data_IF_111937257467
#
_entry.id   IF_111937257467
#
_cell.length_a   1.000
_cell.length_b   1.000
_cell.length_c   1.000
_cell.angle_alpha   90.00
_cell.angle_beta   90.00
_cell.angle_gamma   90.00
#
_symmetry.space_group_name_H-M   'P 1'
#
loop_
_entity.id
_entity.type
_entity.pdbx_description
1 polymer ?
#
# COMPACT_ATOMS: atom_id res chain seq x y z
N UNK A 1 29.68 -15.23 -2.00
CA UNK A 1 29.53 -16.18 -0.74
C UNK A 1 30.95 -17.17 -1.20
N UNK A 2 32.14 -17.16 -0.57
CA UNK A 2 33.17 -17.86 -0.97
C UNK A 2 33.14 -18.85 0.15
N UNK A 3 34.12 -20.52 -0.32
CA UNK A 3 33.73 -21.54 0.37
C UNK A 3 34.21 -21.73 1.77
N UNK A 4 34.92 -20.45 2.34
CA UNK A 4 35.26 -20.41 3.78
C UNK A 4 34.01 -20.14 4.07
N UNK A 5 33.00 -18.69 3.61
CA UNK A 5 32.24 -18.34 4.36
C UNK A 5 30.85 -19.81 4.66
N UNK A 6 30.53 -20.43 3.42
CA UNK A 6 29.77 -21.86 3.32
C UNK A 6 30.18 -22.46 4.01
N UNK A 7 31.55 -22.78 4.28
CA UNK A 7 31.92 -24.04 5.50
C UNK A 7 31.67 -23.69 6.86
N UNK A 8 31.65 -22.10 7.35
CA UNK A 8 31.35 -21.26 8.60
C UNK A 8 30.16 -21.55 8.66
N UNK A 9 29.12 -21.42 7.61
CA UNK A 9 27.62 -21.05 7.97
C UNK A 9 27.52 -22.61 8.04
N UNK A 10 27.93 -23.78 7.29
CA UNK A 10 27.52 -25.00 7.44
C UNK A 10 27.29 -26.03 8.70
N UNK A 11 28.88 -25.45 8.80
CA UNK A 11 29.51 -26.29 10.43
C UNK A 11 29.76 -25.53 11.49
N UNK A 12 29.49 -24.37 11.46
CA UNK A 12 29.49 -23.22 12.99
C UNK A 12 28.42 -22.70 13.13
N UNK A 13 27.41 -22.53 12.35
CA UNK A 13 26.16 -21.51 12.47
C UNK A 13 25.19 -22.69 13.33
N UNK A 14 24.28 -22.15 14.24
CA UNK A 14 23.29 -23.14 14.62
C UNK A 14 22.17 -22.21 14.31
N UNK A 15 20.88 -23.10 14.12
CA UNK A 15 19.66 -22.54 13.38
C UNK A 15 18.57 -23.08 14.43
N UNK A 16 17.62 -22.44 14.76
CA UNK A 16 16.48 -22.77 15.39
C UNK A 16 15.29 -22.72 14.50
N UNK A 17 14.70 -24.15 14.53
CA UNK A 17 13.48 -23.86 13.67
C UNK A 17 12.25 -24.46 14.36
N UNK A 18 11.45 -23.41 14.38
CA UNK A 18 9.73 -23.53 15.11
C UNK A 18 9.41 -23.57 13.78
N UNK A 19 8.64 -24.75 13.91
CA UNK A 19 7.10 -25.32 12.79
C UNK A 19 6.01 -24.69 14.05
N UNK A 20 5.18 -23.55 13.14
CA UNK A 20 3.87 -23.29 14.11
C UNK A 20 2.66 -23.65 12.95
N UNK A 21 1.70 -24.67 13.41
CA UNK A 21 0.66 -24.54 12.82
C UNK A 21 -0.27 -23.72 12.31
N UNK A 22 -0.37 -22.71 13.75
CA UNK A 22 -1.42 -21.75 13.24
C UNK A 22 -0.59 -20.38 12.84
N UNK A 23 -1.27 -20.03 11.84
CA UNK A 23 -0.45 -18.86 11.41
C UNK A 23 -0.60 -17.68 12.18
N UNK A 24 -1.49 -17.29 13.04
CA UNK A 24 -1.80 -16.32 13.66
C UNK A 24 -0.88 -16.91 15.05
N UNK A 25 -0.23 -17.59 15.27
CA UNK A 25 0.76 -17.70 16.37
C UNK A 25 2.57 -17.21 15.50
N UNK A 26 1.83 -18.12 14.16
CA UNK A 26 3.29 -17.62 13.61
C UNK A 26 3.52 -16.17 13.87
N UNK A 27 2.61 -15.12 13.42
CA UNK A 27 2.54 -14.23 13.00
C UNK A 27 3.21 -13.54 14.49
N UNK A 28 2.42 -13.58 15.73
CA UNK A 28 2.58 -13.01 16.78
C UNK A 28 4.37 -13.50 17.38
N UNK A 29 4.60 -14.28 17.28
CA UNK A 29 5.87 -14.85 17.26
C UNK A 29 6.89 -14.25 16.02
N UNK A 30 6.88 -14.28 15.45
CA UNK A 30 7.23 -13.16 14.47
C UNK A 30 7.27 -12.13 14.89
N UNK A 31 6.82 -11.35 15.40
CA UNK A 31 6.50 -9.50 15.56
C UNK A 31 7.17 -10.15 17.17
N UNK A 32 7.13 -10.73 17.90
CA UNK A 32 7.95 -10.72 18.97
C UNK A 32 9.39 -10.57 18.72
N UNK A 33 9.92 -11.95 17.72
CA UNK A 33 11.12 -12.02 17.43
C UNK A 33 11.82 -10.21 17.25
N UNK A 34 10.80 -9.97 16.28
CA UNK A 34 11.20 -8.44 15.43
C UNK A 34 11.66 -7.04 15.94
N UNK A 35 10.95 -7.64 17.78
CA UNK A 35 11.29 -6.65 18.85
C UNK A 35 12.25 -6.68 19.04
N UNK A 36 13.47 -7.62 19.03
CA UNK A 36 14.62 -8.11 19.74
C UNK A 36 15.81 -7.73 18.51
N UNK A 37 15.54 -7.42 17.14
CA UNK A 37 16.47 -7.45 16.13
C UNK A 37 16.19 -6.47 14.97
N UNK A 38 16.60 -6.44 13.37
CA UNK A 38 16.62 -5.54 13.23
C UNK A 38 14.83 -4.93 12.23
N UNK A 39 14.49 -3.78 12.56
CA UNK A 39 13.22 -3.48 12.77
C UNK A 39 12.49 -3.56 11.76
N UNK A 40 11.52 -4.14 11.36
CA UNK A 40 10.90 -3.93 9.87
C UNK A 40 10.02 -2.92 9.44
N UNK A 41 10.28 -2.65 8.05
CA UNK A 41 9.91 -1.68 7.91
C UNK A 41 8.29 -1.55 7.77
N UNK A 42 7.62 -0.47 7.94
CA UNK A 42 6.30 -0.35 8.17
C UNK A 42 5.71 -0.59 7.03
N UNK A 43 5.70 -1.02 6.14
CA UNK A 43 5.14 -1.44 4.98
C UNK A 43 5.07 -3.08 4.87
N UNK A 44 6.00 -3.73 5.16
CA UNK A 44 6.60 -4.87 5.34
C UNK A 44 5.36 -5.35 7.17
N UNK A 45 5.09 -4.51 7.71
CA UNK A 45 4.17 -4.64 9.21
C UNK A 45 3.37 -4.60 8.59
N UNK A 46 2.60 -3.88 7.60
CA UNK A 46 1.58 -3.77 6.94
C UNK A 46 0.65 -5.56 5.90
N UNK A 47 2.07 -5.18 4.94
CA UNK A 47 2.02 -6.77 4.00
C UNK A 47 1.65 -7.98 5.31
N UNK A 48 2.08 -7.91 6.35
CA UNK A 48 1.80 -9.39 6.97
C UNK A 48 0.53 -9.30 7.54
N UNK A 49 0.12 -8.12 8.52
CA UNK A 49 -1.13 -7.56 9.05
C UNK A 49 -2.06 -8.03 8.38
N UNK A 50 -2.06 -7.87 6.21
CA UNK A 50 -2.93 -7.66 6.07
C UNK A 50 -3.23 -9.23 5.15
N UNK A 51 -2.03 -10.19 5.02
CA UNK A 51 -2.01 -11.27 4.60
C UNK A 51 -2.71 -12.46 5.70
N UNK A 52 -2.63 -11.79 6.91
CA UNK A 52 -3.04 -12.50 7.87
C UNK A 52 -5.22 -12.42 7.88
N UNK A 53 -4.96 -11.46 6.95
CA UNK A 53 -7.52 -11.35 7.38
C UNK A 53 -7.61 -11.73 5.95
N UNK A 54 -6.81 -12.56 4.97
CA UNK A 54 -7.49 -12.82 3.59
C UNK A 54 -8.08 -14.05 4.35
N UNK A 55 -9.63 -14.16 3.37
CA UNK A 55 -10.50 -15.30 3.60
C UNK A 55 -9.82 -16.35 2.90
N UNK A 56 -10.04 -17.79 3.71
CA UNK A 56 -9.59 -19.01 3.41
C UNK A 56 -9.66 -19.76 1.98
N UNK A 57 -10.90 -18.98 1.58
CA UNK A 57 -11.21 -19.56 0.15
C UNK A 57 -10.35 -18.69 -1.26
N UNK A 58 -9.61 -17.32 -0.26
CA UNK A 58 -8.85 -16.50 -1.35
C UNK A 58 -7.36 -16.57 -1.59
N UNK A 59 -6.87 -18.27 -1.47
CA UNK A 59 -5.77 -18.74 -1.28
C UNK A 59 -4.70 -17.98 -2.57
N UNK A 60 -5.61 -18.22 -3.68
CA UNK A 60 -5.17 -17.73 -4.86
C UNK A 60 -4.45 -16.63 -5.26
N UNK A 61 -5.49 -15.77 -4.78
CA UNK A 61 -5.40 -14.27 -4.76
C UNK A 61 -4.24 -13.57 -3.83
N UNK A 62 -4.45 -13.97 -2.44
CA UNK A 62 -3.26 -14.01 -2.06
C UNK A 62 -2.29 -14.46 -2.13
N UNK A 63 -1.89 -15.37 -3.08
CA UNK A 63 -0.71 -15.53 -3.70
C UNK A 63 -0.59 -14.86 -4.94
N UNK A 64 -1.00 -14.28 -5.76
CA UNK A 64 -1.34 -13.03 -6.33
C UNK A 64 -0.75 -11.56 -6.06
N UNK A 65 -1.42 -11.29 -5.20
CA UNK A 65 -0.84 -10.43 -4.43
C UNK A 65 0.46 -10.51 -3.52
N UNK A 66 1.28 -11.17 -3.02
CA UNK A 66 2.33 -11.64 -2.63
C UNK A 66 3.26 -11.45 -3.92
N UNK A 67 2.93 -12.09 -4.99
CA UNK A 67 4.37 -11.97 -5.98
C UNK A 67 3.98 -10.49 -6.49
N UNK A 68 2.53 -9.90 -6.64
CA UNK A 68 2.85 -8.81 -6.67
C UNK A 68 3.53 -7.52 -6.23
N UNK A 69 3.39 -7.58 -4.67
CA UNK A 69 4.06 -6.53 -4.11
C UNK A 69 5.57 -7.55 -3.86
N UNK A 70 5.88 -8.58 -3.89
CA UNK A 70 7.70 -8.75 -3.99
C UNK A 70 8.17 -8.49 -5.08
N UNK A 71 7.39 -8.19 -6.55
CA UNK A 71 7.95 -7.56 -7.39
C UNK A 71 8.60 -6.01 -7.40
N UNK A 72 8.13 -5.32 -6.15
CA UNK A 72 8.45 -4.39 -6.24
C UNK A 72 9.36 -3.90 -5.15
N UNK A 73 10.68 -3.59 -5.55
CA UNK A 73 11.66 -2.87 -5.09
C UNK A 73 10.91 -2.05 -3.59
N UNK A 74 11.89 -2.49 -2.24
CA UNK A 74 11.83 -1.99 -0.71
C UNK A 74 11.16 -0.45 -0.75
N UNK A 75 12.36 -0.12 -1.47
CA UNK A 75 12.47 1.23 -1.19
C UNK A 75 11.16 2.35 -2.24
N UNK A 76 10.93 1.61 -2.86
CA UNK A 76 9.59 1.86 -3.73
C UNK A 76 8.55 2.44 -3.00
N UNK A 77 8.01 0.70 -2.27
CA UNK A 77 7.53 0.54 -1.43
C UNK A 77 6.89 1.36 -0.10
N UNK A 78 8.55 1.92 0.50
CA UNK A 78 8.41 2.71 1.27
C UNK A 78 8.00 4.03 1.27
N UNK A 79 8.57 4.02 -0.31
CA UNK A 79 8.24 5.81 -0.60
C UNK A 79 6.71 5.95 -0.92
N UNK A 80 6.35 4.96 -1.67
CA UNK A 80 4.50 4.87 -2.22
C UNK A 80 3.78 4.82 -0.79
N UNK A 81 4.22 4.59 0.79
CA UNK A 81 3.24 4.61 1.76
C UNK A 81 3.79 5.64 2.46
N UNK A 82 5.14 6.21 2.62
CA UNK A 82 5.73 7.73 3.42
C UNK A 82 5.36 9.22 2.61
N UNK A 83 6.00 8.81 1.73
CA UNK A 83 5.51 10.08 0.53
C UNK A 83 4.50 10.54 0.34
N UNK A 84 3.33 9.18 -0.21
CA UNK A 84 2.31 9.55 -1.26
C UNK A 84 1.35 9.26 -0.37
N UNK A 85 0.71 7.71 0.01
CA UNK A 85 -0.09 7.93 0.66
C UNK A 85 -0.80 8.04 2.71
N UNK A 86 0.34 7.88 3.16
CA UNK A 86 0.28 8.90 4.17
C UNK A 86 0.25 10.54 4.15
N UNK A 87 1.04 11.27 3.43
CA UNK A 87 0.51 12.19 3.18
C UNK A 87 -0.57 12.48 2.62
N UNK A 88 -1.27 12.06 1.90
CA UNK A 88 -2.60 12.20 1.17
C UNK A 88 -3.52 11.97 1.99
N UNK A 89 -3.00 11.03 2.60
CA UNK A 89 -4.39 10.89 3.70
C UNK A 89 -4.48 11.63 4.81
N UNK A 90 -3.46 12.16 5.21
CA UNK A 90 -3.25 12.98 6.76
C UNK A 90 -3.81 14.05 5.99
N UNK A 91 -3.47 14.86 4.86
CA UNK A 91 -3.67 15.76 4.47
C UNK A 91 -5.27 15.85 4.12
N UNK A 92 -5.84 15.25 3.83
CA UNK A 92 -7.58 15.25 3.25
C UNK A 92 -8.02 15.30 4.37
N UNK A 93 -7.55 14.76 5.19
CA UNK A 93 -8.48 14.88 6.54
C UNK A 93 -7.74 15.86 7.70
N UNK A 94 -7.19 17.15 7.13
CA UNK A 94 -6.93 17.95 7.64
C UNK A 94 -5.66 18.63 8.27
N UNK A 95 -4.59 17.07 8.83
CA UNK A 95 -3.80 16.78 9.64
C UNK A 95 -2.24 16.88 8.93
N UNK A 96 -1.50 17.09 10.02
CA UNK A 96 -0.40 17.43 9.83
C UNK A 96 0.74 15.81 9.66
N UNK A 97 1.22 15.95 8.39
CA UNK A 97 2.28 14.76 7.62
C UNK A 97 3.54 14.69 8.17
N UNK A 98 4.21 14.59 8.93
CA UNK A 98 5.27 14.85 9.24
C UNK A 98 5.99 13.06 9.08
N UNK A 99 5.90 11.97 9.55
CA UNK A 99 6.62 11.04 9.39
C UNK A 99 5.94 9.53 9.07
N UNK A 100 5.97 8.92 8.08
CA UNK A 100 5.42 7.44 8.50
C UNK A 100 6.28 6.51 8.92
N UNK A 101 6.18 5.78 10.24
CA UNK A 101 6.84 4.90 10.87
C UNK A 101 5.69 3.46 11.37
N UNK A 102 6.87 3.43 12.62
CA UNK A 102 5.68 2.05 13.04
C UNK A 102 4.28 2.42 14.06
N UNK A 103 4.65 3.97 14.20
CA UNK A 103 3.30 4.72 15.10
C UNK A 103 2.11 4.75 14.15
N UNK A 104 2.47 4.77 12.98
CA UNK A 104 1.67 5.22 12.28
C UNK A 104 0.99 4.35 11.12
N UNK A 105 1.49 3.05 11.08
CA UNK A 105 0.65 2.03 10.53
C UNK A 105 -0.69 1.28 10.45
N UNK A 106 -1.15 2.10 11.69
CA UNK A 106 -2.23 1.41 12.06
C UNK A 106 -3.34 2.27 11.43
N UNK A 107 -2.72 3.46 10.86
CA UNK A 107 -3.97 4.24 9.82
C UNK A 107 -3.96 3.67 8.96
N UNK A 108 -3.30 2.71 8.10
CA UNK A 108 -3.72 1.48 7.27
C UNK A 108 -3.97 -0.66 7.81
N UNK A 109 -3.87 -0.33 8.98
CA UNK A 109 -4.40 -1.54 9.04
C UNK A 109 -5.98 -1.69 8.90
N UNK A 110 -7.05 -0.98 8.63
CA UNK A 110 -8.53 -0.65 8.83
C UNK A 110 -9.33 -1.64 9.29
N UNK A 111 -10.28 -1.85 8.92
CA UNK A 111 -11.41 -2.87 8.90
C UNK A 111 -11.44 -4.21 8.35
N UNK A 112 -12.23 -5.60 9.11
CA UNK A 112 -12.99 -6.35 8.42
C UNK A 112 -14.14 -6.36 8.23
N UNK A 113 -14.68 -6.15 6.71
CA UNK A 113 -15.76 -5.93 6.35
C UNK A 113 -17.03 -6.95 7.40
N UNK A 114 -15.88 -8.70 7.32
CA UNK A 114 -16.89 -9.66 7.66
C UNK A 114 -17.26 -9.40 9.66
N UNK A 115 -16.36 -8.48 10.32
CA UNK A 115 -15.86 -9.20 11.52
C UNK A 115 -16.96 -7.55 12.30
N UNK A 116 -16.66 -5.90 11.47
CA UNK A 116 -17.32 -4.87 11.61
C UNK A 116 -18.81 -5.12 11.83
N UNK A 117 -19.73 -4.86 12.92
CA UNK A 117 -21.19 -4.60 13.03
C UNK A 117 -21.83 -4.15 12.02
N UNK A 118 -22.78 -3.76 12.30
CA UNK A 118 -23.68 -3.28 10.77
C UNK A 118 -23.91 -1.76 10.87
N UNK A 119 -22.57 -0.92 11.00
CA UNK A 119 -22.85 0.59 10.40
C UNK A 119 -23.18 0.69 9.19
N UNK A 120 -24.26 1.37 8.90
CA UNK A 120 -24.67 1.67 7.19
C UNK A 120 -23.22 1.86 6.34
N UNK A 121 -22.45 2.58 6.92
CA UNK A 121 -21.28 3.00 5.69
C UNK A 121 -20.29 2.18 5.25
N UNK A 122 -20.35 1.00 6.48
CA UNK A 122 -19.17 -0.39 5.68
C UNK A 122 -20.15 -1.16 5.41
N UNK A 123 -21.26 -0.91 5.39
CA UNK A 123 -22.59 -1.98 4.78
C UNK A 123 -22.13 -1.41 2.96
N UNK A 124 -22.56 -0.09 3.04
CA UNK A 124 -22.53 0.43 1.34
C UNK A 124 -21.20 0.28 0.79
N UNK A 125 -20.12 0.23 1.72
CA UNK A 125 -18.86 0.00 1.22
C UNK A 125 -18.70 -1.33 0.84
N UNK A 126 -18.76 -2.46 1.87
CA UNK A 126 -18.92 -3.74 1.46
C UNK A 126 -19.84 -4.14 -0.19
N UNK A 127 -20.84 -3.49 -0.25
CA UNK A 127 -21.75 -3.79 -1.19
C UNK A 127 -21.24 -3.65 -2.65
N UNK A 128 -20.55 -2.24 -2.42
CA UNK A 128 -19.81 -1.33 -3.80
C UNK A 128 -18.56 -2.48 -4.08
N UNK A 129 -18.02 -3.02 -3.25
CA UNK A 129 -16.61 -3.60 -3.85
C UNK A 129 -17.46 -5.45 -3.97
N UNK A 130 -18.70 -5.60 -3.49
CA UNK A 130 -19.63 -7.17 -3.95
C UNK A 130 -19.62 -6.78 -5.68
N UNK A 131 -20.29 -5.62 -5.58
CA UNK A 131 -20.82 -5.20 -7.28
C UNK A 131 -19.50 -5.09 -7.96
N UNK A 132 -18.44 -4.27 -7.61
CA UNK A 132 -17.35 -4.29 -8.93
C UNK A 132 -17.06 -6.07 -8.60
N UNK A 133 -16.77 -6.69 -7.75
CA UNK A 133 -16.21 -8.00 -7.87
C UNK A 133 -17.30 -8.83 -9.38
N UNK A 134 -18.55 -8.84 -9.00
CA UNK A 134 -19.59 -9.38 -9.99
C UNK A 134 -19.63 -9.13 -11.27
N UNK A 135 -19.40 -7.65 -11.40
CA UNK A 135 -19.76 -7.44 -12.70
C UNK A 135 -18.30 -7.69 -13.43
N UNK A 136 -16.87 -7.79 -12.49
CA UNK A 136 -16.18 -8.25 -13.41
C UNK A 136 -15.71 -9.59 -13.76
N UNK A 137 -16.61 -10.57 -12.76
CA UNK A 137 -16.41 -11.80 -13.14
C UNK A 137 -17.74 -12.10 -13.99
N UNK A 138 -18.07 -11.13 -15.00
CA UNK A 138 -18.95 -12.11 -15.56
C UNK A 138 -18.41 -11.84 -17.47
N UNK A 139 -19.20 -13.13 -17.72
CA UNK A 139 -18.30 -13.66 -18.98
C UNK A 139 -18.80 -12.48 -19.53
N UNK A 140 -19.18 -11.97 -20.09
CA UNK A 140 -19.87 -10.86 -21.25
C UNK A 140 -18.74 -9.12 -21.24
N UNK A 141 -18.19 -9.16 -19.50
CA UNK A 141 -17.34 -8.52 -19.99
C UNK A 141 -15.56 -8.69 -19.98
N UNK A 142 -15.70 -9.96 -19.78
CA UNK A 142 -13.95 -10.91 -20.18
C UNK A 142 -13.98 -10.34 -21.86
N UNK A 143 -15.18 -10.78 -22.60
CA UNK A 143 -15.22 -10.41 -23.59
C UNK A 143 -15.27 -9.45 -24.08
N UNK A 144 -15.94 -8.21 -23.46
CA UNK A 144 -15.58 -7.18 -24.08
C UNK A 144 -14.13 -6.05 -23.46
N UNK A 145 -13.59 -6.54 -22.86
CA UNK A 145 -12.09 -6.33 -22.20
C UNK A 145 -12.04 -5.17 -20.92
N UNK A 146 -13.26 -5.12 -20.43
CA UNK A 146 -13.86 -3.79 -19.64
C UNK A 146 -13.80 -4.30 -18.81
N UNK A 147 -13.23 -4.18 -17.57
CA UNK A 147 -12.80 -4.17 -16.19
C UNK A 147 -13.01 -2.83 -15.48
N UNK A 148 -13.83 -3.20 -14.25
CA UNK A 148 -14.31 -2.02 -13.59
C UNK A 148 -13.20 -1.75 -12.36
N UNK A 149 -12.87 -0.96 -12.21
CA UNK A 149 -11.95 -0.86 -11.38
C UNK A 149 -12.41 0.22 -9.95
N UNK A 150 -12.27 -0.22 -8.62
CA UNK A 150 -12.74 0.05 -7.74
C UNK A 150 -12.44 1.41 -7.40
N UNK A 151 -12.59 2.38 -7.09
CA UNK A 151 -12.24 3.58 -6.92
C UNK A 151 -11.92 4.16 -5.47
N UNK A 152 -10.88 3.63 -5.45
CA UNK A 152 -10.09 3.84 -4.19
C UNK A 152 -10.24 5.52 -3.29
N UNK A 153 -10.10 5.67 -1.61
CA UNK A 153 -10.73 7.19 -1.74
C UNK A 153 -9.31 6.84 -0.53
N UNK A 154 -8.32 7.48 -0.25
CA UNK A 154 -7.34 7.44 0.99
C UNK A 154 -8.18 8.56 2.13
N UNK A 155 -8.85 9.00 2.34
CA UNK A 155 -9.93 9.39 3.45
C UNK A 155 -11.03 8.47 3.82
N UNK A 156 -10.81 7.84 2.82
CA UNK A 156 -12.09 6.23 3.38
C UNK A 156 -11.58 5.26 3.97
N UNK A 157 -12.15 4.46 5.39
CA UNK A 157 -12.04 3.56 5.80
C UNK A 157 -11.29 2.36 4.76
N UNK A 158 -10.20 2.09 5.00
CA UNK A 158 -9.39 0.85 4.27
C UNK A 158 -9.69 0.09 5.04
N UNK A 159 -9.97 -1.10 3.55
CA UNK A 159 -10.32 -2.28 4.02
C UNK A 159 -9.43 -3.22 4.11
N UNK A 160 -9.28 -4.14 5.30
CA UNK A 160 -7.72 -5.14 5.53
C UNK A 160 -7.82 -6.30 4.16
N UNK A 161 -7.36 -7.52 4.60
CA UNK A 161 -7.05 -8.36 3.39
C UNK A 161 -6.83 -7.84 2.04
N UNK A 162 -7.24 -8.75 1.59
CA UNK A 162 -7.12 -8.51 -0.13
C UNK A 162 -7.36 -6.94 -0.92
N UNK A 163 -8.10 -6.43 0.08
CA UNK A 163 -8.51 -4.79 -0.67
C UNK A 163 -7.38 -3.83 -0.09
N UNK A 164 -6.82 -4.21 1.03
CA UNK A 164 -5.49 -3.48 0.88
C UNK A 164 -4.55 -3.43 0.05
N UNK A 165 -4.26 -4.67 -0.57
CA UNK A 165 -3.40 -4.84 -1.69
C UNK A 165 -3.86 -4.29 -2.92
N UNK A 166 -4.91 -4.49 -3.55
CA UNK A 166 -5.71 -3.77 -4.54
C UNK A 166 -5.86 -2.42 -4.66
N UNK A 167 -6.09 -1.72 -3.27
CA UNK A 167 -5.34 -0.43 -2.82
C UNK A 167 -3.96 0.07 -2.68
N UNK A 168 -3.03 -0.68 -2.56
CA UNK A 168 -1.95 -0.40 -2.76
C UNK A 168 -1.63 -0.25 -4.09
N UNK A 169 -1.87 -1.47 -5.34
CA UNK A 169 -1.51 -1.32 -6.30
C UNK A 169 -2.05 -0.29 -7.08
N UNK A 170 -3.40 0.11 -6.75
CA UNK A 170 -4.28 1.30 -7.60
C UNK A 170 -3.54 2.41 -7.40
N UNK A 171 -3.02 2.91 -6.45
CA UNK A 171 -2.45 3.66 -5.82
C UNK A 171 -0.71 3.38 -6.62
N UNK A 172 -0.01 2.78 -6.73
CA UNK A 172 1.50 2.31 -7.06
C UNK A 172 1.75 2.82 -8.57
N UNK A 173 -0.04 2.55 -9.40
CA UNK A 173 0.32 2.35 -10.85
C UNK A 173 0.02 3.91 -11.07
N UNK A 174 -0.48 4.82 -10.15
CA UNK A 174 -0.71 6.05 -10.48
C UNK A 174 0.65 7.13 -9.79
N UNK A 175 1.01 6.90 -9.21
CA UNK A 175 2.48 7.38 -8.51
C UNK A 175 3.02 6.96 -9.34
N UNK A 176 3.44 6.18 -9.86
CA UNK A 176 4.30 5.59 -11.07
C UNK A 176 4.31 6.43 -12.27
N UNK A 177 3.18 6.32 -12.82
CA UNK A 177 2.84 7.13 -13.76
C UNK A 177 2.95 8.65 -13.76
N UNK A 178 2.61 8.98 -12.74
CA UNK A 178 3.01 10.58 -12.53
C UNK A 178 4.55 10.72 -12.75
N UNK A 179 5.22 9.80 -11.57
CA UNK A 179 6.57 10.13 -11.39
C UNK A 179 7.44 9.88 -12.97
N UNK A 180 6.75 9.19 -13.37
CA UNK A 180 7.17 8.98 -15.08
C UNK A 180 7.21 10.12 -15.91
N UNK A 181 6.02 10.88 -16.00
CA UNK A 181 6.26 12.12 -16.52
C UNK A 181 6.87 13.21 -15.83
N UNK A 182 6.85 13.64 -14.76
CA UNK A 182 8.09 14.02 -14.12
C UNK A 182 9.16 14.22 -15.19
N UNK A 183 9.82 13.13 -14.68
CA UNK A 183 11.21 12.17 -15.33
C UNK A 183 11.01 12.75 -16.54
N UNK A 184 9.91 12.17 -17.94
CA UNK A 184 10.13 13.38 -19.34
C UNK A 184 9.71 15.18 -19.45
N UNK A 185 9.09 15.30 -18.26
CA UNK A 185 8.81 16.88 -18.33
C UNK A 185 9.47 17.61 -18.29
N UNK A 186 11.17 17.58 -17.68
CA UNK A 186 11.79 18.43 -17.89
C UNK A 186 11.64 19.44 -19.63
N UNK A 187 11.06 18.90 -20.28
CA UNK A 187 10.66 19.64 -21.89
C UNK A 187 8.90 19.55 -22.11
N UNK A 188 8.31 18.94 -21.42
CA UNK A 188 7.15 19.39 -22.12
C UNK A 188 6.15 20.73 -21.59
N UNK A 189 5.17 20.87 -22.42
CA UNK A 189 4.23 21.78 -21.41
C UNK A 189 2.76 21.39 -21.57
N UNK A 190 2.69 19.66 -21.47
CA UNK A 190 1.62 19.08 -21.20
C UNK A 190 2.12 17.44 -20.89
N UNK A 191 1.80 17.53 -19.67
CA UNK A 191 1.67 15.85 -18.57
C UNK A 191 0.72 15.59 -18.62
N UNK A 192 0.20 14.48 -19.24
CA UNK A 192 -0.93 13.65 -19.29
C UNK A 192 -0.63 12.39 -17.88
N UNK A 193 -1.66 12.07 -17.22
CA UNK A 193 -2.22 11.09 -16.47
C UNK A 193 -3.18 10.47 -16.84
N UNK A 194 -3.03 9.06 -16.97
CA UNK A 194 -4.18 7.91 -17.36
C UNK A 194 -5.00 8.28 -18.60
N UNK A 195 -4.27 9.34 -19.35
CA UNK A 195 -4.88 9.42 -20.67
C UNK A 195 -5.71 11.04 -20.34
N UNK A 196 -5.65 11.67 -19.31
CA UNK A 196 -6.23 13.15 -18.85
C UNK A 196 -4.97 13.83 -18.85
N UNK A 197 -5.16 15.07 -19.44
CA UNK A 197 -4.01 15.71 -19.46
C UNK A 197 -3.76 16.63 -17.86
N UNK A 198 -2.98 16.50 -17.22
CA UNK A 198 -2.45 17.31 -15.70
C UNK A 198 -2.61 18.58 -16.35
N UNK A 199 -3.08 19.87 -15.18
CA UNK A 199 -3.68 20.91 -15.14
C UNK A 199 -1.59 21.62 -14.72
N UNK A 200 -1.22 22.58 -15.05
CA UNK A 200 0.00 22.95 -14.63
C UNK A 200 0.06 23.10 -12.95
N UNK A 201 -0.85 23.78 -12.70
CA UNK A 201 -1.25 23.52 -10.93
C UNK A 201 -1.16 21.96 -10.27
N UNK A 202 -1.94 20.88 -10.59
CA UNK A 202 -2.06 19.33 -10.26
C UNK A 202 -0.49 19.03 -10.61
N UNK A 203 0.23 19.18 -11.80
CA UNK A 203 1.38 18.89 -12.04
C UNK A 203 2.38 19.26 -10.90
N UNK A 204 2.20 20.05 -10.50
CA UNK A 204 3.38 20.92 -9.72
C UNK A 204 2.78 20.66 -7.95
N UNK A 205 1.53 20.16 -7.71
CA UNK A 205 1.13 19.91 -6.01
C UNK A 205 1.75 18.14 -6.15
N UNK A 206 1.62 17.42 -7.06
CA UNK A 206 1.83 16.13 -7.36
C UNK A 206 3.17 16.11 -7.22
N UNK A 207 4.36 17.17 -7.88
CA UNK A 207 6.01 17.27 -7.80
C UNK A 207 6.33 17.49 -6.77
N UNK A 208 5.49 18.36 -5.65
CA UNK A 208 5.25 18.80 -4.57
C UNK A 208 5.36 17.48 -3.41
N UNK A 209 4.47 17.05 -3.94
CA UNK A 209 3.78 15.56 -2.62
C UNK A 209 5.15 14.52 -2.96
N UNK A 210 6.02 14.71 -3.82
CA UNK A 210 7.12 13.46 -4.30
C UNK A 210 8.75 13.83 -3.85
N UNK A 211 8.35 15.46 -4.24
CA UNK A 211 9.88 16.11 -3.68
C UNK A 211 9.75 16.73 -2.18
N UNK A 212 8.56 16.45 -1.07
CA UNK A 212 8.53 16.82 0.15
C UNK A 212 9.63 16.14 1.06
N UNK A 213 10.72 17.08 1.33
CA UNK A 213 11.37 16.62 2.61
C UNK A 213 10.82 16.42 3.70
N UNK A 214 11.39 15.44 4.63
CA UNK A 214 10.60 15.42 6.18
C UNK A 214 11.85 17.11 7.03
N UNK A 215 12.47 18.00 6.52
CA UNK A 215 12.83 19.11 7.40
C UNK A 215 12.20 20.20 7.53
N UNK A 216 11.23 20.23 6.13
CA UNK A 216 10.63 21.59 6.16
C UNK A 216 9.13 21.52 6.27
N UNK A 217 9.01 22.13 8.14
CA UNK A 217 8.04 22.40 9.03
C UNK A 217 7.12 23.11 8.23
N UNK A 218 7.48 24.05 7.43
CA UNK A 218 6.70 25.53 6.50
C UNK A 218 6.10 24.87 5.25
N UNK A 219 6.42 23.57 4.47
CA UNK A 219 5.90 22.77 3.70
C UNK A 219 4.90 22.25 3.78
N UNK A 220 4.52 21.52 4.83
CA UNK A 220 3.13 21.39 5.36
C UNK A 220 2.29 22.44 5.01
N UNK A 221 2.43 23.22 5.43
CA UNK A 221 0.86 24.37 5.72
C UNK A 221 1.12 24.67 4.34
N UNK A 222 1.90 25.05 3.37
CA UNK A 222 1.46 25.03 1.83
C UNK A 222 1.00 24.53 1.45
N UNK A 223 1.69 23.30 1.36
CA UNK A 223 1.15 21.92 0.67
C UNK A 223 -0.62 21.45 1.03
N UNK A 224 -0.83 21.82 2.29
CA UNK A 224 -2.13 22.04 3.01
C UNK A 224 -2.88 23.29 2.33
N UNK A 225 -2.71 24.28 2.46
CA UNK A 225 -3.51 25.08 1.48
C UNK A 225 -3.79 25.22 0.52
N UNK A 226 -2.82 23.82 -0.55
CA UNK A 226 -3.52 24.02 -2.24
C UNK A 226 -4.27 22.87 -2.05
N UNK A 227 -4.57 21.93 -0.47
CA UNK A 227 -5.79 20.83 -0.98
C UNK A 227 -7.29 21.59 -0.40
N UNK A 228 -6.73 22.56 0.12
CA UNK A 228 -8.20 23.35 0.76
C UNK A 228 -8.45 24.55 -0.06
#
# INVERSE_FOLDING_TARGET
>A
FDEQQIDFLLNRCQVVCFVLQDISEAFQFFDSQNARGRDLAPHDLLKAFHLREFAGHEANLKAEAVAHWERLPSDELANLFALYLYRVRQWAEGKSARYFGKGEVDLFKGVNLDRVGHYPYVESLRIAHHFVDEYNSQYQRKIDGQYMTFPFHLDQMIINGRRFFEMAEYYQTRVAAIVAEESDSGKAQSATLLGETLTPMASKVLSTLGSYERRHRTGDRYVRAMFD
#
